data_IF_833498382965
#
_entry.id   IF_833498382965
#
_cell.length_a   1.000
_cell.length_b   1.000
_cell.length_c   1.000
_cell.angle_alpha   90.00
_cell.angle_beta   90.00
_cell.angle_gamma   90.00
#
_symmetry.space_group_name_H-M   'P 1'
#
loop_
_entity.id
_entity.type
_entity.pdbx_description
1 polymer ?
#
# COMPACT_ATOMS: atom_id res chain seq x y z
N UNK A 1 9.98 1.77 26.03
CA UNK A 1 8.54 1.92 25.58
C UNK A 1 8.57 2.32 24.01
N UNK A 2 8.35 1.23 23.08
CA UNK A 2 8.09 1.35 21.90
C UNK A 2 6.56 1.28 21.43
N UNK A 3 5.72 2.39 21.13
CA UNK A 3 4.29 2.75 20.86
C UNK A 3 4.48 1.07 19.79
N UNK A 4 3.66 0.34 20.18
CA UNK A 4 3.03 -0.67 18.90
C UNK A 4 1.90 0.08 18.07
N UNK A 5 2.27 0.75 17.03
CA UNK A 5 1.32 1.30 16.13
C UNK A 5 1.05 0.01 15.49
N UNK A 6 -0.40 0.03 15.62
CA UNK A 6 -1.56 -0.92 15.04
C UNK A 6 -0.75 -1.26 13.91
N UNK A 7 -0.36 -2.66 13.73
CA UNK A 7 0.05 -3.25 12.50
C UNK A 7 -1.18 -3.22 11.68
N UNK A 8 -1.53 -2.55 10.53
CA UNK A 8 -2.45 -2.79 9.75
C UNK A 8 -2.92 -3.50 8.21
N UNK A 9 -3.48 -4.58 7.58
CA UNK A 9 -4.06 -4.96 6.57
C UNK A 9 -4.05 -3.96 5.52
N UNK A 10 -3.13 -3.48 4.51
CA UNK A 10 -3.40 -2.92 3.69
C UNK A 10 -3.60 -3.53 1.76
N UNK A 11 -4.63 -3.00 1.15
CA UNK A 11 -4.53 -3.12 -0.03
C UNK A 11 -3.44 -2.01 -1.04
N UNK A 12 -2.53 -2.33 -2.04
CA UNK A 12 -1.91 -1.65 -2.43
C UNK A 12 -2.61 -1.00 -3.56
N UNK A 13 -3.09 -0.26 -4.19
CA UNK A 13 -3.53 1.06 -5.08
C UNK A 13 -2.27 0.85 -6.14
N UNK A 14 -1.89 0.34 -6.90
CA UNK A 14 -0.55 0.39 -8.08
C UNK A 14 -1.46 1.10 -9.00
N UNK A 15 -0.56 2.05 -9.89
CA UNK A 15 -1.37 2.46 -10.85
C UNK A 15 -0.01 2.22 -11.60
N UNK A 16 1.06 1.46 -11.74
CA UNK A 16 2.30 1.40 -12.36
C UNK A 16 3.63 2.25 -12.78
N UNK A 17 2.94 3.44 -11.67
CA UNK A 17 4.16 4.54 -11.58
C UNK A 17 4.76 4.08 -10.37
N UNK A 18 6.06 5.00 -10.64
CA UNK A 18 6.84 4.54 -9.63
C UNK A 18 6.71 5.54 -8.29
N UNK A 19 5.48 6.31 -8.36
CA UNK A 19 5.08 7.08 -6.28
C UNK A 19 3.97 6.12 -6.02
N UNK A 20 3.32 5.29 -6.64
CA UNK A 20 2.29 4.23 -5.92
C UNK A 20 3.29 2.89 -5.45
N UNK A 21 4.38 2.81 -5.88
CA UNK A 21 5.23 1.87 -5.71
C UNK A 21 6.40 2.10 -3.94
N UNK A 22 6.25 3.88 -4.28
CA UNK A 22 7.22 4.88 -2.83
C UNK A 22 6.59 3.93 -1.99
N UNK A 23 4.72 4.65 -2.23
CA UNK A 23 4.12 4.37 -0.91
C UNK A 23 3.75 3.42 -0.12
N UNK A 24 4.04 2.12 -1.07
CA UNK A 24 3.57 0.46 -0.19
C UNK A 24 5.26 1.04 0.56
N UNK A 25 6.32 0.71 -0.10
CA UNK A 25 7.70 1.26 0.67
C UNK A 25 7.39 2.15 1.95
N UNK A 26 7.20 2.91 2.05
CA UNK A 26 6.43 3.69 3.17
C UNK A 26 5.30 2.66 4.01
N UNK A 27 4.61 2.28 3.41
CA UNK A 27 3.79 1.55 4.41
C UNK A 27 4.47 0.03 5.16
N UNK A 28 4.91 -0.25 4.68
CA UNK A 28 6.12 -1.66 4.91
C UNK A 28 6.89 -0.76 6.29
N UNK A 29 7.37 0.29 5.82
CA UNK A 29 8.54 1.05 6.98
C UNK A 29 7.95 1.42 8.52
N UNK A 30 6.26 1.77 7.83
CA UNK A 30 5.60 1.87 9.26
C UNK A 30 5.08 0.54 10.08
N UNK A 31 5.53 0.10 9.53
CA UNK A 31 5.03 -1.77 10.27
C UNK A 31 3.80 -2.18 9.47
N UNK A 32 3.12 -2.11 8.87
CA UNK A 32 1.74 -2.62 7.76
C UNK A 32 2.14 -3.39 6.93
N UNK A 33 0.97 -4.28 6.97
CA UNK A 33 1.21 -5.30 6.08
C UNK A 33 0.77 -5.43 4.54
N UNK A 34 1.10 -5.50 3.15
CA UNK A 34 0.83 -5.59 2.18
C UNK A 34 0.03 -6.74 2.01
N UNK A 35 -1.50 -6.83 1.92
CA UNK A 35 -1.88 -8.13 1.88
C UNK A 35 -2.04 -8.47 0.33
N UNK A 36 -2.67 -7.42 -0.79
CA UNK A 36 -3.37 -7.60 -1.84
C UNK A 36 -2.63 -6.03 -3.08
N UNK A 37 -2.54 -6.70 -4.04
CA UNK A 37 -2.22 -5.56 -4.96
C UNK A 37 -3.18 -5.08 -5.91
N UNK A 38 -3.82 -4.07 -6.42
CA UNK A 38 -4.88 -3.77 -6.86
C UNK A 38 -4.75 -2.56 -7.64
N UNK A 39 -5.30 -2.67 -9.55
CA UNK A 39 -4.95 -1.25 -10.42
C UNK A 39 -6.83 -1.20 -10.68
N UNK A 40 -6.99 0.09 -10.54
CA UNK A 40 -7.65 0.45 -11.24
C UNK A 40 -7.91 0.72 -12.44
N UNK A 41 -9.15 0.67 -13.26
CA UNK A 41 -9.06 0.93 -14.16
C UNK A 41 -10.66 1.19 -14.93
N UNK A 42 -10.83 2.21 -15.33
CA UNK A 42 -12.00 2.95 -16.07
C UNK A 42 -12.92 2.35 -16.83
N UNK A 43 -14.54 2.59 -16.32
CA UNK A 43 -15.34 1.38 -16.73
C UNK A 43 -15.70 2.06 -18.38
N UNK A 44 -15.60 1.22 -19.11
CA UNK A 44 -16.13 1.16 -20.37
C UNK A 44 -14.90 1.77 -21.34
N UNK A 45 -13.47 1.11 -21.03
CA UNK A 45 -12.37 1.00 -22.45
C UNK A 45 -12.09 0.20 -22.50
#
# INVERSE_FOLDING_TARGET
>A
MKAELSTMKVVALVSGGKDSIFNLMQCVAAGHDVVALANLYPVGK
#
